data_IF_951834930703
#
_entry.id   IF_951834930703
#
_cell.length_a   1.000
_cell.length_b   1.000
_cell.length_c   1.000
_cell.angle_alpha   90.00
_cell.angle_beta   90.00
_cell.angle_gamma   90.00
#
_symmetry.space_group_name_H-M   'P 1'
#
loop_
_entity.id
_entity.type
_entity.pdbx_description
1 polymer ?
#
# COMPACT_ATOMS: atom_id res chain seq x y z
N UNK A 1 -8.32 -16.56 14.03
CA UNK A 1 -8.99 -16.47 12.71
C UNK A 1 -9.92 -16.15 12.30
N UNK A 2 -9.72 -15.58 10.96
CA UNK A 2 -10.81 -14.93 9.97
C UNK A 2 -11.98 -15.61 9.58
N UNK A 3 -13.37 -14.44 9.58
CA UNK A 3 -14.42 -15.43 8.80
C UNK A 3 -14.11 -15.57 7.56
N UNK A 4 -14.54 -16.35 6.46
CA UNK A 4 -14.49 -16.89 4.96
C UNK A 4 -14.60 -15.69 4.30
N UNK A 5 -16.01 -14.89 4.68
CA UNK A 5 -16.03 -14.08 3.67
C UNK A 5 -14.85 -12.78 4.03
N UNK A 6 -15.31 -12.57 4.95
CA UNK A 6 -13.64 -11.24 5.30
C UNK A 6 -12.95 -11.57 4.54
N UNK A 7 -12.23 -13.04 4.79
CA UNK A 7 -10.91 -13.32 3.48
C UNK A 7 -11.14 -13.18 2.43
N UNK A 8 -11.96 -13.43 1.78
CA UNK A 8 -12.41 -13.22 0.59
C UNK A 8 -12.38 -11.47 -0.28
N UNK A 9 -12.95 -10.94 0.82
CA UNK A 9 -13.17 -9.48 0.77
C UNK A 9 -12.12 -8.35 1.05
N UNK A 10 -11.23 -8.89 1.56
CA UNK A 10 -10.07 -7.84 2.18
C UNK A 10 -8.40 -8.48 1.27
N UNK A 11 -8.66 -10.45 0.77
CA UNK A 11 -7.42 -10.84 0.05
C UNK A 11 -8.10 -11.28 -0.95
N UNK A 12 -7.90 -10.62 -2.43
CA UNK A 12 -8.14 -10.96 -3.83
C UNK A 12 -7.54 -12.29 -4.02
N UNK A 13 -6.12 -12.19 -3.57
CA UNK A 13 -5.21 -13.56 -3.68
C UNK A 13 -6.53 -15.21 -3.48
N UNK A 14 -6.72 -14.80 -2.29
CA UNK A 14 -7.77 -15.95 -1.54
C UNK A 14 -8.25 -16.55 -2.76
N UNK A 15 -9.03 -16.30 -3.33
CA UNK A 15 -9.87 -16.79 -4.60
C UNK A 15 -9.82 -17.24 -5.56
N UNK A 16 -8.18 -17.43 -5.96
CA UNK A 16 -7.43 -18.75 -6.59
C UNK A 16 -6.91 -19.80 -5.60
N UNK A 17 -7.38 -19.70 -4.63
CA UNK A 17 -7.04 -20.96 -4.19
C UNK A 17 -7.62 -21.81 -3.80
N UNK A 18 -7.49 -23.25 -3.61
CA UNK A 18 -8.01 -24.57 -3.12
C UNK A 18 -8.71 -24.05 -1.81
N UNK A 19 -9.59 -25.04 -1.28
CA UNK A 19 -10.44 -25.10 -0.19
C UNK A 19 -9.56 -25.45 0.88
N UNK A 20 -8.43 -26.22 0.65
CA UNK A 20 -7.69 -26.75 1.43
C UNK A 20 -6.71 -25.51 2.11
N UNK A 21 -5.86 -24.75 0.79
CA UNK A 21 -5.23 -23.84 0.94
C UNK A 21 -5.66 -22.61 1.64
N UNK A 22 -7.46 -22.40 1.03
CA UNK A 22 -8.20 -21.26 1.97
C UNK A 22 -8.53 -21.23 3.43
N UNK A 23 -8.94 -22.66 3.75
CA UNK A 23 -8.28 -22.76 5.20
C UNK A 23 -7.43 -22.66 5.98
N UNK A 24 -6.39 -23.09 5.46
CA UNK A 24 -5.09 -22.76 5.84
C UNK A 24 -5.09 -21.13 5.98
N UNK A 25 -5.08 -20.60 5.10
CA UNK A 25 -4.92 -19.08 4.96
C UNK A 25 -5.60 -18.67 6.24
N UNK A 26 -7.27 -18.96 6.29
CA UNK A 26 -8.38 -18.13 6.90
C UNK A 26 -7.45 -18.71 8.33
N UNK A 27 -6.96 -19.50 8.92
CA UNK A 27 -6.18 -20.13 10.34
C UNK A 27 -5.19 -19.17 10.52
N UNK A 28 -4.54 -19.28 9.57
CA UNK A 28 -3.25 -18.60 9.76
C UNK A 28 -3.33 -17.19 10.23
N UNK A 29 -4.34 -16.13 9.94
CA UNK A 29 -4.68 -14.99 10.09
C UNK A 29 -5.47 -14.23 11.35
N UNK A 30 -4.85 -13.62 12.03
CA UNK A 30 -5.21 -12.59 13.04
C UNK A 30 -5.78 -11.21 12.51
N UNK A 31 -6.43 -10.52 13.41
CA UNK A 31 -6.99 -8.94 12.93
C UNK A 31 -6.26 -8.15 14.05
N UNK A 32 -5.84 -7.13 14.02
CA UNK A 32 -5.59 -5.76 14.91
C UNK A 32 -5.84 -4.42 13.94
N UNK A 33 -6.41 -3.69 15.25
CA UNK A 33 -6.13 -2.35 15.09
C UNK A 33 -5.08 -1.78 15.45
N UNK A 34 -5.13 -0.45 14.63
CA UNK A 34 -4.05 0.65 14.81
C UNK A 34 -4.78 1.98 14.93
N UNK A 35 -3.93 2.65 15.74
CA UNK A 35 -4.48 3.95 16.04
C UNK A 35 -4.16 4.60 15.09
N UNK A 36 -4.70 6.02 14.09
CA UNK A 36 -4.25 6.90 13.72
C UNK A 36 -2.21 6.97 14.33
N UNK A 37 -1.56 7.29 14.00
CA UNK A 37 -0.14 7.80 13.86
C UNK A 37 0.38 6.42 14.40
N UNK A 38 -0.15 5.43 15.22
CA UNK A 38 0.65 4.33 15.67
C UNK A 38 1.19 3.28 14.60
N UNK A 39 2.81 2.94 15.12
CA UNK A 39 3.09 1.97 14.39
C UNK A 39 2.84 0.92 14.42
N UNK A 40 3.14 0.18 13.20
CA UNK A 40 2.39 -1.39 13.08
C UNK A 40 3.85 -1.96 13.28
N UNK A 41 5.03 -1.84 12.92
CA UNK A 41 6.31 -2.13 13.45
C UNK A 41 7.69 -0.93 12.83
N UNK A 42 8.84 -1.43 13.52
CA UNK A 42 9.81 -0.75 13.14
C UNK A 42 10.85 -0.98 12.52
N UNK A 43 11.32 -0.34 12.06
CA UNK A 43 12.91 -0.87 11.63
C UNK A 43 13.88 -1.87 12.64
N UNK A 44 14.43 -3.06 12.45
CA UNK A 44 14.91 -3.69 13.06
C UNK A 44 13.70 -4.41 13.60
N UNK A 45 12.72 -4.19 14.00
CA UNK A 45 11.51 -5.58 14.51
C UNK A 45 11.60 -6.81 13.55
N UNK A 46 11.61 -7.39 14.74
CA UNK A 46 11.26 -9.12 14.22
C UNK A 46 9.69 -9.49 14.00
N UNK A 47 9.39 -8.70 13.19
CA UNK A 47 7.78 -8.92 12.80
C UNK A 47 7.38 -9.96 11.98
N UNK A 48 6.97 -11.28 12.46
CA UNK A 48 6.86 -12.41 12.07
C UNK A 48 5.68 -12.24 10.56
N UNK A 49 4.85 -11.85 10.28
CA UNK A 49 3.58 -11.69 9.30
C UNK A 49 3.39 -11.21 8.18
N UNK A 50 3.04 -11.63 7.51
CA UNK A 50 2.56 -10.83 6.15
C UNK A 50 1.37 -10.10 6.29
N UNK A 51 1.34 -8.49 6.09
CA UNK A 51 0.25 -7.73 6.92
C UNK A 51 -0.69 -7.35 5.27
N UNK A 52 -1.66 -7.54 5.71
CA UNK A 52 -2.75 -7.29 4.53
C UNK A 52 -3.21 -5.83 5.32
N UNK A 53 -3.89 -4.67 4.69
CA UNK A 53 -4.79 -3.41 5.24
C UNK A 53 -6.21 -4.09 5.00
N UNK A 54 -6.88 -3.82 6.22
CA UNK A 54 -8.61 -4.56 5.65
C UNK A 54 -9.21 -3.12 5.59
N UNK A 55 -8.76 -2.25 6.45
CA UNK A 55 -9.30 -0.25 6.03
C UNK A 55 -8.09 0.24 6.58
N UNK A 56 -8.76 1.71 6.08
CA UNK A 56 -7.78 2.59 6.40
C UNK A 56 -6.68 2.71 5.56
N UNK A 57 -5.10 3.38 5.80
CA UNK A 57 -4.47 3.85 4.88
C UNK A 57 -2.74 3.53 6.08
N UNK A 58 -2.11 2.97 5.51
CA UNK A 58 -0.56 2.44 6.28
C UNK A 58 0.27 3.27 5.05
N UNK A 59 1.47 3.65 5.67
CA UNK A 59 2.46 4.34 5.27
C UNK A 59 3.77 3.51 5.20
N UNK A 60 4.16 3.12 4.21
CA UNK A 60 5.99 2.43 4.37
C UNK A 60 6.94 3.58 3.91
N UNK A 61 7.75 3.25 4.85
CA UNK A 61 8.99 4.96 5.20
C UNK A 61 9.71 4.27 5.89
N UNK A 62 10.79 5.11 6.10
CA UNK A 62 11.98 5.43 7.00
C UNK A 62 12.23 6.74 7.64
N UNK A 63 12.26 6.40 9.13
CA UNK A 63 12.73 7.82 9.86
C UNK A 63 14.34 7.84 10.15
N UNK A 64 14.84 9.00 9.30
CA UNK A 64 16.28 9.02 9.55
C UNK A 64 16.43 9.43 10.85
N UNK A 65 18.23 9.38 11.10
CA UNK A 65 18.57 9.42 12.54
C UNK A 65 18.41 10.98 12.95
N UNK A 66 18.30 12.19 12.10
CA UNK A 66 17.80 13.14 12.27
C UNK A 66 16.12 13.64 12.79
N UNK A 67 15.41 12.13 12.98
CA UNK A 67 13.91 12.07 13.14
C UNK A 67 13.20 12.83 12.30
N UNK A 68 13.76 13.04 10.65
CA UNK A 68 13.00 13.18 9.78
C UNK A 68 12.55 11.93 9.37
N UNK A 69 11.20 12.17 8.72
CA UNK A 69 10.40 10.61 8.35
C UNK A 69 10.00 11.36 6.78
N UNK A 70 10.07 9.78 6.29
CA UNK A 70 10.29 9.81 4.70
C UNK A 70 9.02 8.75 4.35
N UNK A 71 7.98 9.17 4.00
CA UNK A 71 7.15 8.17 3.42
C UNK A 71 7.50 7.50 2.24
N UNK A 72 7.54 6.37 1.86
CA UNK A 72 7.75 5.99 0.18
C UNK A 72 7.25 5.63 -0.29
N UNK A 73 5.98 4.33 0.51
CA UNK A 73 4.53 4.11 -0.43
C UNK A 73 3.54 4.02 0.79
N UNK A 74 1.90 4.83 0.11
CA UNK A 74 0.93 3.98 0.61
C UNK A 74 0.36 3.26 0.49
N UNK A 75 -0.07 2.40 1.57
CA UNK A 75 -0.62 1.11 1.17
C UNK A 75 -2.28 1.56 1.79
N UNK A 76 -3.29 1.28 0.74
CA UNK A 76 -4.68 1.70 1.36
C UNK A 76 -5.51 -0.11 1.67
N UNK A 77 -6.85 0.01 2.01
CA UNK A 77 -7.33 -0.94 2.03
C UNK A 77 -7.39 -1.84 0.33
N UNK A 78 -6.96 -3.42 1.31
CA UNK A 78 -6.70 -4.18 -0.45
C UNK A 78 -5.30 -4.83 -0.45
N UNK A 79 -4.24 -3.81 0.36
CA UNK A 79 -2.92 -4.00 -0.35
C UNK A 79 -2.36 -4.72 0.74
N UNK A 80 -1.37 -6.01 0.19
CA UNK A 80 -0.77 -6.65 1.42
C UNK A 80 0.93 -6.51 1.22
N UNK A 81 1.31 -6.45 2.29
CA UNK A 81 2.75 -6.13 2.38
C UNK A 81 4.02 -7.01 3.46
N UNK A 82 4.80 -7.09 3.06
CA UNK A 82 5.99 -7.76 4.24
C UNK A 82 6.44 -9.09 4.06
N UNK A 83 6.23 -9.37 2.52
CA UNK A 83 6.52 -10.82 2.21
C UNK A 83 8.21 -10.86 2.46
N UNK A 84 9.16 -10.04 1.76
CA UNK A 84 10.44 -9.94 1.88
C UNK A 84 11.19 -10.27 2.98
N UNK A 85 10.75 -9.58 4.29
CA UNK A 85 11.09 -10.15 5.34
C UNK A 85 10.74 -11.28 5.91
N UNK A 86 9.35 -11.77 5.64
CA UNK A 86 8.54 -13.30 6.06
C UNK A 86 9.35 -14.60 5.09
N UNK A 87 9.67 -14.21 4.05
CA UNK A 87 10.78 -15.52 3.57
C UNK A 87 12.26 -15.19 3.81
N UNK A 88 12.79 -14.07 3.82
CA UNK A 88 14.21 -14.37 4.11
C UNK A 88 14.59 -14.47 5.91
N UNK A 89 13.44 -14.34 6.39
CA UNK A 89 13.75 -14.31 8.06
C UNK A 89 14.42 -13.20 8.16
N UNK A 90 14.82 -12.34 8.11
CA UNK A 90 14.99 -10.62 7.97
C UNK A 90 14.01 -9.88 8.94
N UNK A 91 14.81 -9.07 10.23
CA UNK A 91 14.42 -7.78 10.51
C UNK A 91 13.43 -6.83 9.91
N UNK A 92 12.87 -5.96 9.92
CA UNK A 92 11.99 -5.12 8.97
C UNK A 92 12.91 -4.16 8.78
N UNK A 93 13.04 -3.77 7.45
CA UNK A 93 14.11 -2.66 6.42
C UNK A 93 13.62 -1.61 6.57
N UNK A 94 12.41 -1.20 7.28
CA UNK A 94 11.34 0.08 6.90
C UNK A 94 10.06 0.05 8.22
N UNK A 95 9.93 1.17 8.55
CA UNK A 95 8.64 1.43 9.72
C UNK A 95 7.61 1.23 8.46
N UNK A 96 6.56 0.95 9.47
CA UNK A 96 5.30 1.04 9.07
C UNK A 96 4.51 1.77 10.14
N UNK A 97 3.65 2.94 9.41
CA UNK A 97 2.40 3.89 10.35
C UNK A 97 1.28 3.56 9.92
N UNK A 98 0.58 3.86 10.65
CA UNK A 98 -1.16 3.95 10.26
C UNK A 98 -1.27 5.02 10.30
N UNK A 99 -1.74 5.66 8.73
CA UNK A 99 -2.06 7.65 8.44
C UNK A 99 -3.23 7.61 9.35
N UNK A 100 -4.10 6.89 9.79
CA UNK A 100 -5.68 6.47 9.84
C UNK A 100 -5.71 5.66 11.06
N UNK A 101 -7.22 5.75 11.67
CA UNK A 101 -7.42 3.90 12.77
C UNK A 101 -7.79 3.20 10.99
N UNK A 102 -6.72 2.08 11.44
CA UNK A 102 -6.69 1.12 10.26
C UNK A 102 -6.89 -0.40 11.02
N UNK A 103 -7.18 -1.17 10.64
CA UNK A 103 -7.68 -2.68 11.04
C UNK A 103 -6.74 -3.35 9.89
N UNK A 104 -5.51 -4.48 9.99
CA UNK A 104 -5.04 -4.95 9.59
C UNK A 104 -5.46 -6.35 9.67
N UNK A 105 -4.79 -7.37 8.80
CA UNK A 105 -5.11 -8.68 8.93
C UNK A 105 -3.14 -9.69 8.61
N UNK A 106 -3.00 -10.00 9.44
CA UNK A 106 -1.77 -10.20 9.71
C UNK A 106 -1.54 -11.66 9.28
N UNK A 107 -0.91 -12.60 8.70
CA UNK A 107 -0.84 -13.81 8.43
C UNK A 107 0.75 -14.05 9.01
N UNK A 108 0.47 -15.08 9.94
CA UNK A 108 1.90 -16.01 10.13
C UNK A 108 2.99 -16.44 9.55
N UNK A 109 3.85 -16.48 9.83
CA UNK A 109 5.06 -16.80 8.92
C UNK A 109 4.72 -18.18 8.40
N UNK A 110 4.20 -18.99 9.32
CA UNK A 110 4.47 -20.54 9.27
C UNK A 110 3.35 -20.93 8.20
N UNK A 111 2.15 -20.02 7.88
CA UNK A 111 0.89 -19.94 6.77
C UNK A 111 1.37 -19.66 6.19
N UNK A 112 2.17 -18.32 5.68
CA UNK A 112 2.49 -17.73 5.20
C UNK A 112 3.45 -18.83 3.98
N UNK A 113 4.69 -19.11 4.41
CA UNK A 113 5.53 -20.01 4.03
C UNK A 113 4.83 -21.24 3.62
N UNK A 114 4.23 -22.29 4.42
CA UNK A 114 3.53 -23.26 3.64
C UNK A 114 2.38 -22.92 2.09
N UNK A 115 1.60 -21.93 2.50
CA UNK A 115 1.34 -21.33 0.98
C UNK A 115 2.58 -21.20 0.02
N UNK A 116 3.16 -20.62 0.48
CA UNK A 116 4.69 -20.42 -0.71
C UNK A 116 4.63 -21.84 -1.52
N UNK A 117 5.23 -22.59 -0.47
CA UNK A 117 5.30 -24.45 -0.85
C UNK A 117 4.25 -24.85 -1.56
N UNK A 118 3.47 -24.68 -1.24
CA UNK A 118 1.93 -25.81 -1.36
C UNK A 118 1.35 -25.21 -2.37
N UNK A 119 1.13 -23.44 -2.70
CA UNK A 119 -0.05 -23.10 -3.54
C UNK A 119 0.57 -22.11 -4.75
N UNK A 120 0.02 -22.74 -6.17
CA UNK A 120 0.78 -22.04 -7.06
C UNK A 120 0.15 -21.06 -7.18
N UNK A 121 -1.03 -21.16 -6.87
CA UNK A 121 -1.74 -20.01 -7.13
C UNK A 121 -1.34 -18.46 -5.97
N UNK A 122 -0.78 -18.88 -4.77
CA UNK A 122 -0.57 -17.95 -3.84
C UNK A 122 1.02 -17.45 -4.53
N UNK A 123 1.90 -18.27 -5.05
CA UNK A 123 3.09 -18.14 -6.14
C UNK A 123 3.10 -17.67 -6.94
N UNK A 124 1.41 -17.38 -7.97
CA UNK A 124 1.66 -16.21 -9.12
C UNK A 124 1.11 -14.65 -8.37
N UNK A 125 0.51 -15.05 -7.20
CA UNK A 125 -0.02 -14.05 -6.82
C UNK A 125 1.22 -12.90 -6.27
N UNK A 126 2.33 -13.82 -5.81
CA UNK A 126 3.39 -12.91 -4.93
C UNK A 126 4.29 -12.05 -5.73
N UNK A 127 4.41 -13.38 -6.94
CA UNK A 127 5.41 -12.99 -8.41
C UNK A 127 4.50 -11.51 -8.91
N UNK A 128 3.66 -11.87 -9.06
CA UNK A 128 2.86 -10.20 -9.93
C UNK A 128 2.76 -9.24 -8.81
N UNK A 129 2.89 -8.95 -7.60
CA UNK A 129 3.04 -8.40 -6.35
C UNK A 129 3.79 -7.85 -6.85
N UNK A 130 5.43 -8.66 -6.58
CA UNK A 130 6.61 -8.05 -6.42
C UNK A 130 7.13 -7.33 -7.39
N UNK A 131 6.63 -7.93 -8.35
CA UNK A 131 7.01 -6.98 -10.34
C UNK A 131 6.42 -5.60 -10.23
N UNK A 132 4.62 -5.62 -9.70
CA UNK A 132 4.51 -4.43 -9.46
C UNK A 132 5.19 -3.56 -8.87
N UNK A 133 5.26 -4.19 -7.71
CA UNK A 133 6.60 -3.04 -6.70
C UNK A 133 7.79 -3.24 -7.28
N UNK A 134 8.60 -3.41 -7.49
CA UNK A 134 9.61 -3.51 -8.55
C UNK A 134 9.53 -2.60 -9.21
N UNK A 135 8.41 -2.52 -10.40
CA UNK A 135 8.33 -1.21 -11.11
C UNK A 135 7.66 -0.40 -10.62
N UNK A 136 6.94 -0.22 -9.61
CA UNK A 136 6.43 1.27 -8.66
C UNK A 136 8.09 1.93 -8.18
N UNK A 137 8.93 1.35 -7.92
CA UNK A 137 10.38 1.63 -7.02
C UNK A 137 11.18 2.28 -8.26
N UNK A 138 10.95 1.30 -9.35
CA UNK A 138 12.10 2.12 -10.72
C UNK A 138 11.05 3.52 -11.04
N UNK A 139 10.09 3.46 -11.07
CA UNK A 139 9.28 4.48 -11.46
C UNK A 139 9.21 5.91 -10.86
N UNK A 140 9.41 5.71 -8.94
CA UNK A 140 9.57 6.66 -7.94
C UNK A 140 11.22 7.15 -8.20
N UNK A 141 12.09 6.36 -8.56
CA UNK A 141 13.17 6.55 -9.07
C UNK A 141 13.63 7.48 -10.16
N UNK A 142 13.19 7.54 -11.12
CA UNK A 142 12.57 7.94 -12.43
C UNK A 142 11.73 9.33 -11.83
N UNK A 143 10.77 9.21 -11.58
CA UNK A 143 10.09 10.71 -10.93
C UNK A 143 10.60 11.69 -10.24
N UNK A 144 11.58 11.03 -9.12
CA UNK A 144 12.64 12.13 -8.61
C UNK A 144 13.25 12.87 -9.63
N UNK A 145 13.84 12.27 -10.26
CA UNK A 145 14.81 12.51 -11.36
C UNK A 145 14.17 13.84 -12.62
N UNK A 146 13.30 13.28 -13.05
CA UNK A 146 13.17 14.03 -14.27
C UNK A 146 11.80 14.62 -14.43
N UNK A 147 10.40 14.86 -13.28
CA UNK A 147 9.61 14.98 -12.77
C UNK A 147 9.47 16.65 -12.27
N UNK A 148 8.37 16.69 -12.22
CA UNK A 148 7.98 18.78 -11.33
C UNK A 148 7.22 18.14 -10.45
N UNK A 149 7.13 18.93 -9.24
CA UNK A 149 6.48 18.57 -8.15
C UNK A 149 5.20 17.86 -8.65
N UNK A 150 4.20 18.53 -9.37
CA UNK A 150 3.15 18.38 -9.95
C UNK A 150 2.76 17.00 -10.84
N UNK A 151 3.79 17.08 -11.48
CA UNK A 151 3.69 15.71 -12.25
C UNK A 151 4.10 13.89 -11.44
N UNK A 152 4.96 14.57 -10.49
CA UNK A 152 5.67 13.31 -9.23
C UNK A 152 4.35 13.36 -8.37
N UNK A 153 3.63 14.41 -7.85
CA UNK A 153 2.48 13.82 -7.27
C UNK A 153 1.47 13.22 -7.98
N UNK A 154 1.30 13.75 -9.29
CA UNK A 154 0.16 13.13 -10.04
C UNK A 154 -0.38 11.69 -10.64
N UNK A 155 1.44 11.00 -10.32
CA UNK A 155 2.13 10.10 -11.23
C UNK A 155 1.81 8.73 -9.52
N UNK A 156 2.16 9.57 -8.47
CA UNK A 156 2.38 9.44 -6.95
C UNK A 156 0.85 8.50 -6.69
N UNK A 157 -0.21 9.80 -6.83
CA UNK A 157 -1.55 8.91 -6.83
C UNK A 157 -2.20 8.13 -7.31
N UNK A 158 -1.78 8.22 -9.03
CA UNK A 158 -1.93 7.27 -10.00
C UNK A 158 -1.59 6.03 -9.40
N UNK A 159 -0.63 5.63 -8.65
CA UNK A 159 0.02 4.31 -8.10
C UNK A 159 -0.91 3.79 -6.62
N UNK A 160 -1.70 4.41 -6.13
CA UNK A 160 -2.06 4.50 -5.11
C UNK A 160 -3.54 3.59 -5.92
N UNK A 161 -3.50 3.43 -7.05
CA UNK A 161 -4.89 2.96 -7.76
C UNK A 161 -4.14 1.75 -8.69
N UNK A 162 -3.45 1.59 -8.17
CA UNK A 162 -3.00 0.57 -9.01
C UNK A 162 -3.62 -0.91 -9.08
N UNK A 163 -4.44 -1.47 -9.90
CA UNK A 163 -5.32 -2.38 -9.26
C UNK A 163 -4.79 -4.28 -9.33
N UNK A 164 -3.06 -4.31 -9.65
CA UNK A 164 -3.00 -5.94 -9.44
C UNK A 164 -2.57 -5.43 -7.80
N UNK A 165 -1.68 -4.31 -7.19
CA UNK A 165 -1.51 -4.23 -5.79
C UNK A 165 -2.74 -3.51 -4.78
N UNK A 166 -3.48 -2.93 -5.50
CA UNK A 166 -5.22 -2.64 -4.70
C UNK A 166 -6.22 -2.74 -4.84
N UNK A 167 -6.45 -4.25 -5.47
CA UNK A 167 -7.52 -4.42 -6.36
C UNK A 167 -9.50 -4.05 -6.12
N UNK A 168 -8.85 -3.69 -4.69
CA UNK A 168 -10.31 -3.22 -3.87
C UNK A 168 -10.33 -1.85 -3.97
N UNK A 169 -9.46 -0.94 -4.10
CA UNK A 169 -9.72 0.50 -4.54
C UNK A 169 -10.48 0.92 -5.11
N UNK A 170 -11.88 1.50 -5.25
CA UNK A 170 -12.08 2.21 -6.37
C UNK A 170 -11.78 3.47 -6.79
N UNK A 171 -12.44 4.35 -7.68
CA UNK A 171 -11.99 5.66 -7.69
C UNK A 171 -11.77 6.73 -6.68
N UNK A 172 -12.08 5.87 -5.58
CA UNK A 172 -12.20 7.40 -4.26
C UNK A 172 -10.76 6.18 -3.26
N UNK A 173 -10.26 7.72 -2.62
CA UNK A 173 -9.41 6.90 -1.55
C UNK A 173 -10.05 8.30 -0.50
N UNK A 174 -10.05 8.15 0.98
CA UNK A 174 -9.95 8.46 1.90
C UNK A 174 -8.32 8.98 2.47
N UNK A 175 -7.80 10.10 1.86
CA UNK A 175 -5.99 10.74 1.94
C UNK A 175 -6.41 12.33 2.38
N UNK A 176 -5.52 13.03 2.94
CA UNK A 176 -5.57 14.41 3.31
C UNK A 176 -4.57 14.44 2.52
N UNK A 177 -4.67 16.25 2.45
CA UNK A 177 -3.35 17.00 1.08
C UNK A 177 -2.10 16.54 2.01
N UNK A 178 -2.06 16.37 3.08
CA UNK A 178 -0.72 16.37 3.55
C UNK A 178 -0.43 15.25 3.90
N UNK A 179 -0.76 14.17 3.57
CA UNK A 179 -0.44 12.86 3.48
C UNK A 179 -0.16 12.54 1.98
N UNK A 180 -1.42 13.52 1.04
CA UNK A 180 -0.59 13.16 -0.40
C UNK A 180 0.85 13.79 -0.46
N UNK A 181 0.59 15.36 0.39
CA UNK A 181 2.74 15.69 -0.05
C UNK A 181 3.30 14.48 0.70
N UNK A 182 3.26 13.97 1.73
CA UNK A 182 4.30 12.95 2.79
C UNK A 182 4.57 12.16 1.22
N UNK A 183 3.34 11.36 1.24
CA UNK A 183 4.00 10.22 -0.01
C UNK A 183 4.41 10.47 -1.22
N UNK A 184 4.37 12.03 -1.97
CA UNK A 184 5.12 12.20 -3.02
C UNK A 184 5.93 13.40 -2.46
N UNK A 185 6.51 13.47 -1.54
CA UNK A 185 7.84 13.73 -1.23
C UNK A 185 7.95 15.03 -0.97
N UNK A 186 6.99 15.91 -1.15
CA UNK A 186 6.68 17.58 -1.05
C UNK A 186 5.99 17.84 -0.14
N UNK A 187 6.05 19.17 0.21
CA UNK A 187 4.95 19.48 1.31
C UNK A 187 3.84 20.23 0.80
N UNK A 188 3.05 20.34 2.10
CA UNK A 188 1.38 20.27 2.08
C UNK A 188 1.25 21.58 1.17
N UNK A 189 1.98 23.00 0.99
CA UNK A 189 1.66 24.45 -0.02
C UNK A 189 1.71 23.61 -1.26
N UNK A 190 3.10 22.95 -1.94
CA UNK A 190 3.41 22.45 -3.16
C UNK A 190 2.05 21.08 -3.45
N UNK A 191 1.90 19.85 -2.44
CA UNK A 191 1.02 19.66 -2.70
C UNK A 191 -0.44 19.98 -2.68
N UNK A 192 -0.97 21.02 -2.12
CA UNK A 192 -2.27 22.08 -1.96
C UNK A 192 -2.36 22.67 -3.30
N UNK A 193 -0.86 23.23 -4.12
CA UNK A 193 -1.03 23.89 -5.68
C UNK A 193 -1.11 23.49 -6.71
N UNK A 194 -0.32 21.50 -6.65
CA UNK A 194 -0.85 20.42 -7.80
C UNK A 194 -1.70 20.34 -7.83
N UNK A 195 -2.83 19.78 -6.48
CA UNK A 195 -4.13 19.13 -6.70
C UNK A 195 -4.94 20.30 -7.33
N UNK A 196 -4.54 21.48 -7.45
CA UNK A 196 -5.59 22.78 -7.54
C UNK A 196 -5.84 22.91 -9.49
N UNK A 197 -4.21 22.24 -9.68
CA UNK A 197 -3.74 22.21 -11.05
C UNK A 197 -4.34 21.44 -11.34
N UNK A 198 -4.36 19.86 -10.75
CA UNK A 198 -5.23 18.62 -11.70
C UNK A 198 -6.41 18.33 -11.58
N UNK A 199 -6.76 19.40 -10.79
CA UNK A 199 -8.59 19.50 -10.40
C UNK A 199 -8.88 20.21 -11.36
N UNK A 200 -8.02 21.12 -11.43
CA UNK A 200 -8.72 22.48 -12.79
C UNK A 200 -8.30 21.67 -14.39
N UNK A 201 -7.36 20.86 -14.58
CA UNK A 201 -7.22 19.68 -14.98
C UNK A 201 -8.59 18.25 -15.96
N UNK A 202 -9.55 18.32 -14.73
CA UNK A 202 -10.37 17.61 -14.86
C UNK A 202 -9.77 16.12 -14.12
N UNK A 203 -8.43 16.15 -13.63
CA UNK A 203 -8.02 14.91 -13.81
C UNK A 203 -8.07 13.97 -12.30
N UNK A 204 -8.70 14.78 -11.39
CA UNK A 204 -9.27 14.67 -10.17
C UNK A 204 -10.32 15.87 -9.32
N UNK A 205 -11.21 15.17 -8.44
CA UNK A 205 -11.82 15.91 -7.46
C UNK A 205 -10.97 15.91 -6.10
N UNK A 206 -10.63 16.95 -5.66
CA UNK A 206 -10.45 17.05 -4.39
C UNK A 206 -11.45 17.45 -3.20
N UNK A 207 -11.36 16.31 -1.88
CA UNK A 207 -12.72 16.40 -1.05
C UNK A 207 -12.52 16.83 -0.09
N UNK A 208 -13.33 16.65 1.33
CA UNK A 208 -12.77 17.31 2.56
C UNK A 208 -12.18 15.77 2.98
N UNK A 209 -11.14 15.65 2.95
CA UNK A 209 -10.21 13.96 3.95
C UNK A 209 -10.45 13.10 2.99
N UNK A 210 -10.79 13.78 1.41
CA UNK A 210 -10.91 12.72 0.25
C UNK A 210 -10.11 13.13 -1.02
N UNK A 211 -9.61 12.35 -1.99
CA UNK A 211 -9.69 12.13 -3.01
C UNK A 211 -10.50 11.44 -4.05
N UNK A 212 -10.92 12.24 -5.21
CA UNK A 212 -11.84 11.14 -6.49
C UNK A 212 -10.81 11.26 -7.47
N UNK A 213 -10.19 10.46 -8.48
CA UNK A 213 -9.72 10.12 -9.44
C UNK A 213 -10.82 10.10 -10.50
N UNK A 214 -10.89 11.27 -11.36
CA UNK A 214 -11.45 10.72 -12.57
C UNK A 214 -11.03 10.59 -13.85
N UNK A 215 -9.11 10.63 -14.49
CA UNK A 215 -8.82 10.14 -15.17
C UNK A 215 -7.65 9.61 -14.73
N UNK A 216 -7.72 8.22 -14.27
CA UNK A 216 -6.42 7.53 -14.57
C UNK A 216 -5.59 7.86 -15.20
N UNK A 217 -6.09 7.43 -16.54
CA UNK A 217 -4.84 7.53 -17.51
C UNK A 217 -4.10 8.85 -17.74
N UNK A 218 -5.16 9.82 -17.79
CA UNK A 218 -4.27 11.19 -17.73
C UNK A 218 -3.27 11.79 -16.15
N UNK A 219 -3.63 10.91 -14.91
CA UNK A 219 -2.47 11.07 -14.19
C UNK A 219 -1.37 10.53 -14.73
N UNK A 220 -1.67 8.98 -15.25
CA UNK A 220 -0.57 7.99 -15.29
C UNK A 220 0.68 8.82 -15.72
N UNK A 221 0.00 9.65 -17.06
CA UNK A 221 1.25 9.90 -18.18
C UNK A 221 1.09 11.84 -17.68
N UNK A 222 1.01 12.10 -16.78
CA UNK A 222 1.00 13.54 -16.54
C UNK A 222 2.48 14.01 -16.71
N UNK A 223 2.55 15.02 -17.37
CA UNK A 223 3.71 15.50 -17.23
C UNK A 223 4.82 14.70 -18.56
N UNK A 224 4.31 13.66 -19.80
CA UNK A 224 5.23 13.39 -20.74
C UNK A 224 4.86 14.54 -22.02
#
# INVERSE_FOLDING_TARGET
>A
MIPAEQLKSIAHWSRELKDEEFERARKGIVTRAFSKGGYVFHVGDRFEYWTGVMSGLASIGMVSAKGNATSLIGVPAGGWFGEGTVLKDEPRRYDVVALRDTQMALMNRATFLWLNENSVAFNRHLVRQLNERLAHFIALAEYHRLLDATARLARNIAWLFNPVLYPRLGMHIEITQEEIGMLSGVSRQIANKALKTLEGKGLVRVEHGGLTVLDLDGLSRYGE
#
